data_IF_854707931106
#
_entry.id   IF_854707931106
#
_cell.length_a   1.000
_cell.length_b   1.000
_cell.length_c   1.000
_cell.angle_alpha   90.00
_cell.angle_beta   90.00
_cell.angle_gamma   90.00
#
_symmetry.space_group_name_H-M   'P 1'
#
loop_
_entity.id
_entity.type
_entity.pdbx_description
1 polymer ?
#
# COMPACT_ATOMS: atom_id res chain seq x y z
N UNK A 1 -2.38 8.35 -2.72
CA UNK A 1 -1.18 8.77 -2.82
C UNK A 1 -0.49 7.29 -2.56
N UNK A 2 -0.88 6.33 -1.06
CA UNK A 2 -0.16 5.08 -1.24
C UNK A 2 -0.14 4.61 -2.91
N UNK A 3 -1.12 4.21 -3.33
CA UNK A 3 -0.43 3.53 -4.81
C UNK A 3 0.66 3.66 -5.86
N UNK A 4 0.94 5.26 -5.80
CA UNK A 4 1.78 5.73 -6.11
C UNK A 4 3.23 5.92 -5.81
N UNK A 5 3.24 5.49 -4.23
CA UNK A 5 4.74 5.25 -3.33
C UNK A 5 4.62 4.04 -3.74
N UNK A 6 4.17 3.05 -3.90
CA UNK A 6 4.10 1.66 -4.06
C UNK A 6 4.96 1.11 -5.62
N UNK A 7 4.39 2.04 -6.56
CA UNK A 7 5.19 1.87 -7.70
C UNK A 7 6.42 2.60 -7.85
N UNK A 8 6.35 3.91 -7.43
CA UNK A 8 7.51 5.12 -7.84
C UNK A 8 9.02 4.26 -6.66
N UNK A 9 8.07 3.75 -5.45
CA UNK A 9 9.36 3.59 -4.32
C UNK A 9 9.50 2.36 -3.90
N UNK A 10 10.84 1.84 -3.38
CA UNK A 10 10.99 0.44 -2.49
C UNK A 10 10.59 1.11 -1.37
N UNK A 11 9.81 1.79 -0.65
CA UNK A 11 9.61 2.02 0.44
C UNK A 11 8.67 0.76 1.21
N UNK A 12 9.03 0.16 2.50
CA UNK A 12 8.02 -0.39 3.22
C UNK A 12 6.77 -0.28 3.36
N UNK A 13 6.01 -1.06 3.11
CA UNK A 13 4.46 -1.05 3.18
C UNK A 13 3.43 -0.17 4.59
N UNK A 14 5.35 -0.83 5.67
CA UNK A 14 4.66 -0.14 6.85
C UNK A 14 4.48 1.55 6.83
N UNK A 15 5.51 2.02 5.86
CA UNK A 15 5.72 3.02 6.26
C UNK A 15 5.15 4.36 5.36
N UNK A 16 4.67 3.43 4.46
CA UNK A 16 3.64 4.11 3.09
C UNK A 16 1.96 4.14 3.75
N UNK A 17 2.03 3.09 4.72
CA UNK A 17 0.57 3.17 5.77
C UNK A 17 0.45 4.21 6.83
N UNK A 18 1.59 4.34 7.20
CA UNK A 18 1.91 5.81 8.08
C UNK A 18 1.92 7.08 7.37
N UNK A 19 2.54 7.07 6.64
CA UNK A 19 2.63 8.03 5.56
C UNK A 19 0.73 8.39 5.06
N UNK A 20 0.45 7.59 4.70
CA UNK A 20 -1.10 7.87 4.11
C UNK A 20 -2.05 8.06 5.25
N UNK A 21 -1.78 8.28 6.92
CA UNK A 21 -2.58 8.45 7.66
C UNK A 21 -3.39 7.20 8.20
N UNK A 22 -2.80 5.76 7.89
CA UNK A 22 -3.25 4.85 8.68
C UNK A 22 -2.64 4.36 9.80
N UNK A 23 -3.69 3.93 10.67
CA UNK A 23 -2.77 3.67 12.49
C UNK A 23 -2.73 2.35 12.35
N UNK A 24 -2.58 1.64 11.27
CA UNK A 24 -2.67 0.20 11.16
C UNK A 24 -2.49 -0.76 9.73
N UNK A 25 -1.32 -1.32 9.37
CA UNK A 25 -1.17 -2.32 8.46
C UNK A 25 -2.43 -3.00 8.18
N UNK A 26 -3.19 -3.84 8.69
CA UNK A 26 -4.31 -4.33 8.83
C UNK A 26 -5.35 -3.41 7.83
N UNK A 27 -5.70 -2.53 8.59
CA UNK A 27 -6.64 -1.74 8.35
C UNK A 27 -6.29 -0.83 6.70
N UNK A 28 -5.31 -0.81 6.67
CA UNK A 28 -4.59 0.05 5.04
C UNK A 28 -4.75 -1.13 4.36
N UNK A 29 -4.30 -2.52 4.60
CA UNK A 29 -4.51 -3.93 3.61
C UNK A 29 -5.72 -4.04 2.88
N UNK A 30 -6.60 -3.92 4.24
CA UNK A 30 -7.96 -4.13 3.80
C UNK A 30 -9.00 -3.20 2.81
N UNK A 31 -8.64 -1.52 3.04
CA UNK A 31 -8.97 -0.30 2.66
C UNK A 31 -8.72 -0.90 1.36
N UNK A 32 -7.00 -0.87 0.73
CA UNK A 32 -6.43 -0.77 0.05
C UNK A 32 -6.54 -1.52 -1.12
N UNK A 33 -6.54 -2.84 -0.48
CA UNK A 33 -7.43 -4.01 -1.00
C UNK A 33 -8.76 -3.67 -1.87
N UNK A 34 -9.57 -2.85 -0.51
CA UNK A 34 -11.08 -2.91 -1.06
C UNK A 34 -11.21 -1.64 -2.56
N UNK A 35 -10.28 -0.49 -2.33
CA UNK A 35 -9.69 0.11 -3.14
C UNK A 35 -9.33 0.16 -4.71
N UNK A 36 -8.19 -0.82 -5.01
CA UNK A 36 -7.17 -1.37 -5.63
C UNK A 36 -7.94 -2.60 -6.19
N UNK A 37 -8.20 -3.01 -5.58
CA UNK A 37 -9.19 -4.92 -5.68
C UNK A 37 -7.69 -5.95 -5.62
N UNK A 38 -6.75 -5.37 -4.59
CA UNK A 38 -5.58 -6.38 -4.55
C UNK A 38 -4.70 -5.68 -3.60
N UNK A 39 -4.09 -6.45 -2.58
CA UNK A 39 -3.18 -6.48 -1.63
C UNK A 39 -2.23 -5.10 -1.96
N UNK A 40 -1.41 -4.25 -0.95
CA UNK A 40 -0.44 -3.20 -1.03
C UNK A 40 0.65 -4.03 -1.79
N UNK A 41 0.57 -5.47 -1.32
CA UNK A 41 2.16 -6.27 -1.99
C UNK A 41 1.76 -6.83 -2.74
N UNK A 42 0.80 -7.00 -2.94
CA UNK A 42 0.52 -8.20 -4.48
C UNK A 42 0.62 -6.70 -6.14
N UNK A 43 0.42 -5.64 -5.38
CA UNK A 43 0.37 -4.33 -6.46
C UNK A 43 2.09 -4.17 -6.15
N UNK A 44 2.53 -3.72 -5.50
CA UNK A 44 3.85 -3.83 -5.75
C UNK A 44 4.67 -4.85 -6.58
N UNK A 45 3.99 -5.87 -6.12
CA UNK A 45 5.00 -7.00 -7.01
C UNK A 45 4.15 -7.20 -8.68
N UNK A 46 2.97 -7.05 -9.12
CA UNK A 46 2.91 -6.26 -10.42
C UNK A 46 3.53 -5.64 -10.76
N UNK A 47 4.17 -4.42 -10.09
CA UNK A 47 4.76 -3.54 -11.08
C UNK A 47 6.15 -3.49 -11.09
N UNK A 48 6.65 -4.97 -10.39
CA UNK A 48 7.89 -5.49 -10.71
C UNK A 48 8.76 -6.20 -11.99
#
# INVERSE_FOLDING_TARGET
MAARMLSETDMQITRICYESGYNSLANFNSQFKSLMGQSPSDYRNSFR
#
